data_IF_982098406186
#
_entry.id   IF_982098406186
#
_cell.length_a   1.000
_cell.length_b   1.000
_cell.length_c   1.000
_cell.angle_alpha   90.00
_cell.angle_beta   90.00
_cell.angle_gamma   90.00
#
_symmetry.space_group_name_H-M   'P 1'
#
loop_
_entity.id
_entity.type
_entity.pdbx_description
1 polymer ?
#
# COMPACT_ATOMS: atom_id res chain seq x y z
N UNK A 1 -0.12 -21.87 6.59
CA UNK A 1 0.34 -20.76 6.73
C UNK A 1 -0.90 -20.03 6.58
N UNK A 2 -0.81 -19.06 8.03
CA UNK A 2 -1.96 -17.68 8.20
C UNK A 2 -1.95 -16.83 6.99
N UNK A 3 -2.53 -16.44 6.31
CA UNK A 3 -2.50 -15.16 5.59
C UNK A 3 -3.10 -14.48 6.29
N UNK A 4 -2.63 -12.87 5.93
CA UNK A 4 -2.65 -11.36 7.04
C UNK A 4 -2.57 -10.49 5.72
N UNK A 5 -3.21 -9.71 6.25
CA UNK A 5 -3.53 -8.31 5.68
C UNK A 5 -3.01 -7.00 6.60
N UNK A 6 -1.49 -6.59 6.52
CA UNK A 6 -1.44 -5.64 7.30
C UNK A 6 -1.66 -4.19 6.69
N UNK A 7 -2.08 -3.20 7.44
CA UNK A 7 -2.43 -1.92 6.95
C UNK A 7 -2.33 -1.02 8.10
N UNK A 8 -1.90 0.25 7.57
CA UNK A 8 -1.74 1.64 8.28
C UNK A 8 -2.13 2.51 8.30
N UNK A 9 -2.71 3.64 8.33
CA UNK A 9 -3.55 4.97 8.41
C UNK A 9 -2.84 5.98 9.00
N UNK A 10 -2.05 6.86 7.95
CA UNK A 10 -1.66 8.06 8.83
C UNK A 10 -1.91 9.67 8.05
N UNK A 11 -0.96 10.57 8.67
CA UNK A 11 -1.38 12.09 8.13
C UNK A 11 0.66 12.17 7.33
N UNK A 12 0.54 12.65 6.49
CA UNK A 12 1.85 12.58 6.08
C UNK A 12 2.31 14.31 4.76
N UNK A 13 2.97 14.85 5.22
CA UNK A 13 3.56 15.80 3.93
C UNK A 13 4.21 15.24 3.10
N UNK A 14 3.29 16.18 1.63
CA UNK A 14 3.90 15.33 0.11
C UNK A 14 5.76 15.96 0.42
N UNK A 15 5.80 17.17 0.59
CA UNK A 15 7.63 17.47 0.97
C UNK A 15 8.54 16.67 2.07
N UNK A 16 7.60 15.80 3.01
CA UNK A 16 8.57 15.16 3.97
C UNK A 16 7.75 13.85 4.05
N UNK A 17 7.81 12.79 3.28
CA UNK A 17 6.68 11.86 2.96
C UNK A 17 7.35 10.74 4.06
N UNK A 18 8.47 11.11 4.50
CA UNK A 18 9.09 9.47 5.37
C UNK A 18 9.62 8.89 4.42
N UNK A 19 10.13 7.57 4.95
CA UNK A 19 10.67 6.28 4.58
C UNK A 19 9.97 5.46 3.63
N UNK A 20 10.17 4.77 2.55
CA UNK A 20 9.52 3.73 2.07
C UNK A 20 10.37 2.05 2.52
N UNK A 21 10.09 1.08 2.29
CA UNK A 21 10.84 0.09 2.22
C UNK A 21 12.26 0.24 1.81
N UNK A 22 13.18 0.11 2.61
CA UNK A 22 14.40 0.24 2.36
C UNK A 22 14.99 -1.00 2.01
N UNK A 23 15.55 -0.42 0.68
CA UNK A 23 16.52 -0.82 -0.48
C UNK A 23 15.63 -1.93 -1.47
N UNK A 24 14.50 -1.18 -1.17
CA UNK A 24 13.24 -1.50 -2.50
C UNK A 24 12.92 -0.55 -3.64
N UNK A 25 12.83 1.20 -2.63
CA UNK A 25 12.38 1.82 -3.64
C UNK A 25 11.96 3.35 -2.47
N UNK A 26 12.30 3.95 -3.04
CA UNK A 26 12.66 5.56 -2.64
C UNK A 26 11.39 6.62 -2.34
N UNK A 27 11.23 7.52 -2.35
CA UNK A 27 10.64 8.69 -3.19
C UNK A 27 11.74 9.33 -3.94
N UNK A 28 11.14 9.97 -5.11
CA UNK A 28 12.12 11.38 -5.03
C UNK A 28 11.90 11.99 -4.32
N UNK A 29 13.35 12.83 -4.46
CA UNK A 29 13.40 13.57 -3.08
C UNK A 29 12.29 15.29 -3.63
N UNK A 30 11.47 15.65 -3.12
CA UNK A 30 11.12 16.68 -2.94
C UNK A 30 11.46 18.07 -3.01
N UNK A 31 11.54 19.27 -4.11
CA UNK A 31 12.02 20.08 -4.03
C UNK A 31 11.57 21.09 -2.37
N UNK A 32 12.33 22.01 -1.90
CA UNK A 32 11.61 22.65 -0.48
C UNK A 32 10.43 23.29 -0.45
N UNK A 33 9.55 23.17 -0.15
CA UNK A 33 8.23 24.15 0.18
C UNK A 33 8.21 25.19 0.04
N UNK A 34 7.18 26.07 -0.94
CA UNK A 34 7.22 27.24 -1.26
C UNK A 34 6.06 27.89 -0.11
N UNK A 35 5.99 29.12 0.79
CA UNK A 35 4.95 29.53 1.42
C UNK A 35 4.45 28.62 2.09
N UNK A 36 2.94 28.69 2.04
CA UNK A 36 1.62 27.90 2.82
C UNK A 36 2.03 26.33 2.41
N UNK A 37 2.81 25.79 1.36
CA UNK A 37 2.94 24.47 1.01
C UNK A 37 3.37 23.13 2.31
N UNK A 38 4.32 24.26 3.22
CA UNK A 38 4.72 23.44 4.11
C UNK A 38 3.78 23.01 5.37
N UNK A 39 2.95 23.42 5.03
CA UNK A 39 1.50 23.01 6.31
C UNK A 39 0.27 21.86 5.42
N UNK A 40 0.77 21.95 3.86
CA UNK A 40 -0.29 21.05 3.48
C UNK A 40 -0.21 19.53 4.32
N UNK A 41 -1.02 18.83 4.45
CA UNK A 41 -0.77 17.36 4.77
C UNK A 41 -1.86 16.85 4.31
N UNK A 42 -1.34 15.18 3.49
CA UNK A 42 -2.45 14.49 2.96
C UNK A 42 -2.80 13.13 3.85
N UNK A 43 -3.86 12.96 4.01
CA UNK A 43 -3.59 10.83 4.57
C UNK A 43 -3.57 10.31 3.54
N UNK A 44 -2.63 9.22 4.52
CA UNK A 44 -2.31 8.29 3.48
C UNK A 44 -2.84 6.63 4.37
N UNK A 45 -3.08 5.42 3.30
CA UNK A 45 -3.31 4.49 3.84
C UNK A 45 -2.31 3.89 3.02
N UNK A 46 -1.60 2.62 3.29
CA UNK A 46 -0.46 1.85 3.31
C UNK A 46 -0.97 0.10 3.45
N UNK A 47 -1.13 -1.02 2.43
CA UNK A 47 -1.82 -1.81 2.84
C UNK A 47 -1.11 -2.78 1.76
N UNK A 48 -0.53 -3.82 2.48
CA UNK A 48 0.62 -4.77 2.18
C UNK A 48 0.13 -6.28 2.66
N UNK A 49 0.38 -7.45 1.95
CA UNK A 49 0.09 -8.95 2.88
C UNK A 49 1.32 -9.60 3.09
N UNK A 50 1.03 -10.50 3.84
CA UNK A 50 2.00 -11.33 4.52
C UNK A 50 1.21 -13.23 4.90
N UNK A 51 2.28 -14.14 4.56
CA UNK A 51 1.68 -15.53 5.01
C UNK A 51 3.22 -16.05 5.94
N UNK A 52 2.57 -16.64 7.01
CA UNK A 52 3.70 -17.09 7.94
C UNK A 52 2.94 -18.08 8.30
N UNK A 53 3.77 -18.98 9.25
CA UNK A 53 3.44 -20.33 10.11
C UNK A 53 3.02 -19.62 11.24
N UNK A 54 3.41 -18.84 12.03
CA UNK A 54 3.69 -18.96 13.53
C UNK A 54 3.51 -17.08 13.82
N UNK A 55 3.40 -16.63 15.27
CA UNK A 55 3.58 -15.45 15.47
C UNK A 55 5.32 -14.58 15.54
N UNK A 56 6.29 -15.59 15.16
CA UNK A 56 7.72 -15.06 14.89
C UNK A 56 7.49 -14.44 13.73
N UNK A 57 6.51 -14.87 12.45
CA UNK A 57 6.94 -14.60 10.84
C UNK A 57 8.54 -14.34 10.46
N UNK A 58 8.95 -15.16 11.50
CA UNK A 58 10.83 -15.52 10.58
C UNK A 58 10.75 -15.92 9.07
N UNK A 59 9.30 -17.08 8.89
CA UNK A 59 9.33 -17.59 7.39
C UNK A 59 8.39 -16.85 6.53
N UNK A 60 7.71 -15.44 7.28
CA UNK A 60 6.98 -14.84 6.68
C UNK A 60 7.19 -14.32 5.27
N UNK A 61 6.49 -14.62 4.00
CA UNK A 61 6.54 -14.22 2.46
C UNK A 61 5.81 -12.91 2.64
N UNK A 62 6.25 -12.28 1.94
CA UNK A 62 5.67 -10.89 2.20
C UNK A 62 4.90 -10.16 0.94
N UNK A 63 3.95 -8.66 0.99
CA UNK A 63 3.58 -8.20 0.05
C UNK A 63 1.97 -8.76 -0.57
N UNK A 64 1.21 -8.50 -0.82
CA UNK A 64 0.02 -8.12 -1.38
C UNK A 64 -0.48 -9.61 -1.71
N UNK A 65 0.11 -10.20 -3.02
CA UNK A 65 0.21 -11.82 -3.38
C UNK A 65 -0.28 -12.93 -2.03
N UNK A 66 0.62 -12.66 -0.92
CA UNK A 66 0.97 -13.20 0.00
C UNK A 66 -0.33 -12.95 0.55
N UNK A 67 -1.15 -11.83 0.97
CA UNK A 67 -2.57 -11.69 1.96
C UNK A 67 -3.63 -12.26 1.70
N UNK A 68 -3.22 -13.10 0.77
CA UNK A 68 -5.00 -14.11 0.52
C UNK A 68 -5.88 -13.09 -0.08
N UNK A 69 -5.99 -12.27 -0.85
CA UNK A 69 -6.58 -10.92 -1.12
C UNK A 69 -6.28 -10.77 -2.70
N UNK A 70 -7.72 -10.93 -3.65
CA UNK A 70 -7.27 -10.67 -4.54
C UNK A 70 -7.30 -8.74 -4.50
N UNK A 71 -6.52 -8.09 -5.65
CA UNK A 71 -6.04 -6.39 -5.48
C UNK A 71 -7.28 -5.85 -6.37
N UNK A 72 -7.65 -6.40 -7.17
CA UNK A 72 -9.35 -6.00 -7.67
C UNK A 72 -10.01 -5.79 -7.00
N UNK A 73 -10.42 -7.23 -6.32
CA UNK A 73 -11.73 -6.69 -5.18
C UNK A 73 -11.45 -5.89 -3.86
N UNK A 74 -9.76 -6.05 -3.47
CA UNK A 74 -9.58 -5.12 -2.47
C UNK A 74 -9.90 -3.33 -2.85
N UNK A 75 -9.48 -3.00 -3.92
CA UNK A 75 -9.14 -1.66 -4.48
C UNK A 75 -11.32 -1.58 -4.90
N UNK A 76 -11.46 -2.30 -5.29
CA UNK A 76 -12.90 -1.94 -5.75
C UNK A 76 -14.26 -2.33 -4.38
N UNK A 77 -13.29 -2.89 -3.37
CA UNK A 77 -13.84 -3.00 -2.05
C UNK A 77 -13.78 -1.10 -1.34
N UNK A 78 -12.31 -0.42 -1.31
CA UNK A 78 -12.37 0.50 -1.36
C UNK A 78 -12.91 1.55 -2.05
N UNK A 79 -13.21 0.96 -2.66
CA UNK A 79 -13.65 2.62 -4.12
C UNK A 79 -15.24 1.92 -5.04
N UNK A 80 -15.78 1.72 -4.51
CA UNK A 80 -17.07 0.84 -5.15
C UNK A 80 -17.64 1.71 -6.39
N UNK A 81 -17.63 0.85 -7.33
CA UNK A 81 -18.43 1.52 -8.51
C UNK A 81 -17.76 3.24 -8.88
N UNK A 82 -17.18 3.80 -8.48
CA UNK A 82 -15.94 4.06 -8.97
C UNK A 82 -15.46 4.26 -9.91
N UNK A 83 -15.15 5.17 -11.21
CA UNK A 83 -14.30 5.14 -12.32
C UNK A 83 -12.82 5.09 -11.91
N UNK A 84 -12.17 4.69 -12.33
CA UNK A 84 -10.71 4.81 -11.90
C UNK A 84 -10.14 5.15 -13.35
N UNK A 85 -8.70 5.95 -13.57
CA UNK A 85 -8.02 6.08 -14.55
C UNK A 85 -6.61 5.73 -14.30
N UNK A 86 -6.42 4.31 -14.94
CA UNK A 86 -5.46 3.37 -14.70
C UNK A 86 -3.91 4.37 -15.81
N UNK A 87 -2.87 3.98 -15.11
CA UNK A 87 -1.95 4.72 -15.68
C UNK A 87 -0.40 4.26 -15.43
N UNK A 88 0.37 4.01 -16.61
CA UNK A 88 1.73 3.52 -16.51
C UNK A 88 2.46 4.88 -17.21
N UNK A 89 3.87 4.88 -16.48
CA UNK A 89 5.18 5.15 -16.92
C UNK A 89 6.07 4.37 -17.11
N UNK A 90 7.08 4.56 -18.22
CA UNK A 90 8.42 3.51 -18.06
C UNK A 90 7.58 2.34 -17.69
N UNK A 91 6.74 2.08 -18.83
CA UNK A 91 6.15 0.34 -19.04
C UNK A 91 7.35 -0.04 -20.26
N UNK A 92 6.92 -1.44 -19.96
CA UNK A 92 7.45 -2.12 -21.34
C UNK A 92 6.57 -2.61 -22.53
N UNK A 93 6.71 -2.52 -23.99
CA UNK A 93 6.25 -2.24 -24.93
C UNK A 93 5.11 -3.60 -25.41
N UNK A 94 5.73 -4.64 -24.68
CA UNK A 94 5.08 -5.53 -24.56
C UNK A 94 3.59 -5.57 -23.57
N UNK A 95 3.63 -5.00 -22.66
CA UNK A 95 2.79 -5.09 -21.56
C UNK A 95 1.48 -3.70 -21.67
N UNK A 96 1.68 -3.23 -23.06
CA UNK A 96 0.02 -2.22 -23.33
C UNK A 96 -0.57 -2.86 -23.23
N UNK A 97 -2.07 -1.90 -22.47
CA UNK A 97 -3.04 -2.57 -22.56
C UNK A 97 -3.72 -2.73 -24.07
N UNK A 98 -4.71 -3.54 -24.29
CA UNK A 98 -5.88 -3.14 -25.61
C UNK A 98 -6.43 -2.03 -26.07
N UNK A 99 -6.99 -1.51 -25.01
CA UNK A 99 -7.83 -0.05 -24.74
C UNK A 99 -7.22 1.09 -24.04
N UNK A 100 -5.36 1.34 -24.22
CA UNK A 100 -4.29 2.24 -23.95
C UNK A 100 -4.37 3.27 -24.51
N UNK A 101 -4.74 3.94 -24.26
CA UNK A 101 -4.67 5.67 -24.51
C UNK A 101 -3.56 6.43 -24.50
N UNK A 102 -3.45 7.27 -24.80
CA UNK A 102 -2.37 8.42 -24.77
C UNK A 102 -1.06 7.78 -24.90
N UNK A 103 -0.76 6.50 -25.53
CA UNK A 103 0.54 5.95 -25.99
C UNK A 103 1.82 6.73 -26.49
N UNK A 104 2.97 6.64 -25.71
CA UNK A 104 3.87 7.22 -26.16
C UNK A 104 5.20 6.34 -25.51
N UNK A 105 6.19 5.99 -26.81
CA UNK A 105 7.23 5.73 -26.81
C UNK A 105 8.53 6.62 -26.42
N UNK A 106 9.50 6.48 -25.72
CA UNK A 106 9.98 7.37 -25.40
C UNK A 106 11.76 6.25 -24.98
N UNK A 107 12.29 7.14 -24.92
CA UNK A 107 14.09 6.40 -24.66
C UNK A 107 14.35 7.02 -23.35
N UNK A 108 14.69 6.16 -22.26
CA UNK A 108 15.32 5.96 -20.86
C UNK A 108 15.94 5.58 -20.64
N UNK A 109 17.27 5.82 -19.62
CA UNK A 109 18.45 5.88 -19.33
C UNK A 109 18.48 4.60 -17.99
N UNK A 110 19.18 3.91 -17.86
CA UNK A 110 19.55 3.36 -16.90
C UNK A 110 21.02 3.96 -15.76
N UNK A 111 21.27 5.03 -15.11
CA UNK A 111 22.50 5.25 -14.48
C UNK A 111 23.50 4.48 -14.66
N UNK A 112 24.47 4.41 -15.39
CA UNK A 112 25.97 4.06 -15.39
C UNK A 112 25.72 3.51 -16.61
N UNK A 113 24.17 3.27 -16.98
CA UNK A 113 24.23 2.35 -18.79
C UNK A 113 24.34 3.41 -19.76
N UNK A 114 24.96 2.84 -20.49
CA UNK A 114 25.35 3.25 -22.11
C UNK A 114 24.43 2.98 -23.07
N UNK A 115 23.62 2.37 -22.80
CA UNK A 115 22.11 1.41 -23.92
C UNK A 115 20.74 2.72 -23.00
N UNK A 116 20.69 2.84 -23.92
CA UNK A 116 19.08 3.43 -23.93
C UNK A 116 18.06 2.17 -23.86
N UNK A 117 16.79 1.87 -23.34
CA UNK A 117 15.99 0.80 -22.78
C UNK A 117 14.69 2.00 -23.77
N UNK A 118 13.95 1.01 -24.47
CA UNK A 118 12.44 1.48 -24.66
C UNK A 118 11.56 1.26 -23.97
N UNK A 119 10.69 2.51 -23.51
CA UNK A 119 10.18 2.66 -22.56
C UNK A 119 8.71 3.27 -22.96
N UNK A 120 7.58 3.00 -22.55
CA UNK A 120 6.21 3.44 -22.91
C UNK A 120 5.31 3.84 -21.89
N UNK A 121 4.94 4.87 -22.01
CA UNK A 121 3.79 5.85 -21.13
C UNK A 121 2.03 5.05 -22.15
N UNK A 122 0.98 5.15 -21.13
CA UNK A 122 0.20 5.05 -21.55
C UNK A 122 -0.83 5.16 -20.49
N UNK A 123 -2.33 5.44 -20.67
CA UNK A 123 -2.94 5.86 -19.23
C UNK A 123 -4.65 4.66 -19.79
N UNK A 124 -5.38 4.24 -19.25
CA UNK A 124 -6.87 3.56 -19.82
C UNK A 124 -7.70 4.03 -18.74
N UNK A 125 -8.92 4.05 -18.80
CA UNK A 125 -10.02 3.73 -18.16
C UNK A 125 -10.36 3.12 -17.63
N UNK A 126 -10.98 2.71 -16.50
CA UNK A 126 -11.35 1.14 -16.14
C UNK A 126 -12.50 1.04 -15.39
N UNK A 127 -13.57 1.02 -15.97
CA UNK A 127 -14.93 0.68 -15.67
C UNK A 127 -15.19 -0.67 -15.39
N UNK A 128 -15.11 -0.56 -13.79
CA UNK A 128 -15.30 -1.91 -12.99
C UNK A 128 -14.61 -3.34 -13.15
N UNK A 129 -15.01 -4.27 -12.33
CA UNK A 129 -13.76 -4.97 -11.73
C UNK A 129 -12.70 -6.04 -12.97
N UNK A 130 -13.24 -6.53 -13.67
CA UNK A 130 -13.36 -7.01 -14.53
C UNK A 130 -11.57 -6.83 -15.66
N UNK A 131 -12.16 -5.13 -16.26
CA UNK A 131 -10.74 -4.44 -16.59
C UNK A 131 -10.21 -4.09 -15.81
N UNK A 132 -10.28 -3.69 -14.60
CA UNK A 132 -9.41 -3.83 -13.29
C UNK A 132 -8.41 -5.20 -13.00
N UNK A 133 -9.21 -6.22 -13.24
CA UNK A 133 -8.36 -7.38 -12.95
C UNK A 133 -7.15 -7.54 -14.15
N UNK A 134 -7.63 -7.46 -15.71
CA UNK A 134 -7.40 -7.13 -16.85
C UNK A 134 -5.99 -6.22 -16.90
N UNK A 135 -6.30 -5.07 -15.84
CA UNK A 135 -4.74 -5.00 -16.02
C UNK A 135 -3.95 -5.07 -15.20
N UNK A 136 -4.32 -5.45 -14.01
CA UNK A 136 -3.57 -5.65 -12.93
C UNK A 136 -2.74 -6.91 -13.34
N UNK A 137 -2.84 -7.70 -14.11
CA UNK A 137 -2.90 -9.00 -14.75
C UNK A 137 -2.65 -10.09 -13.44
N UNK A 138 -2.58 -11.56 -13.12
CA UNK A 138 -1.99 -12.46 -12.88
C UNK A 138 -0.73 -13.06 -12.90
N UNK A 139 0.36 -13.58 -11.95
CA UNK A 139 0.12 -12.22 -10.79
C UNK A 139 0.60 -10.90 -10.86
N UNK A 140 0.03 -10.16 -10.04
CA UNK A 140 0.42 -8.97 -10.17
C UNK A 140 1.56 -8.47 -9.90
N UNK A 141 2.79 -9.47 -9.73
CA UNK A 141 3.86 -9.31 -9.58
C UNK A 141 4.90 -7.80 -11.08
N UNK A 142 4.28 -8.61 -11.75
CA UNK A 142 4.74 -8.04 -13.62
C UNK A 142 4.00 -6.63 -12.80
N UNK A 143 4.75 -5.66 -13.43
CA UNK A 143 4.46 -4.07 -12.91
C UNK A 143 3.74 -3.74 -14.39
N UNK A 144 2.39 -4.13 -14.84
CA UNK A 144 1.93 -4.03 -15.39
C UNK A 144 1.57 -2.46 -15.70
N UNK A 145 0.86 -1.94 -14.50
CA UNK A 145 0.63 -0.58 -13.92
C UNK A 145 0.95 0.37 -12.51
N UNK A 146 1.48 1.64 -13.02
CA UNK A 146 1.57 2.31 -11.67
C UNK A 146 1.10 2.30 -10.50
N UNK A 147 -0.46 3.11 -11.36
CA UNK A 147 -1.30 3.23 -10.23
C UNK A 147 -2.73 3.48 -10.74
N UNK A 148 -3.60 3.87 -9.73
CA UNK A 148 -4.60 4.32 -10.49
C UNK A 148 -5.37 5.90 -9.61
N UNK A 149 -6.08 6.54 -10.59
CA UNK A 149 -6.59 7.76 -10.45
C UNK A 149 -8.19 7.07 -9.96
N UNK A 150 -8.59 7.28 -8.68
CA UNK A 150 -10.14 7.59 -8.36
C UNK A 150 -10.63 8.75 -8.68
N UNK A 151 -11.30 8.47 -9.96
CA UNK A 151 -12.20 9.73 -10.52
C UNK A 151 -13.74 10.12 -9.48
N UNK A 152 -13.80 11.73 -9.64
CA UNK A 152 -15.22 11.59 -8.87
C UNK A 152 -16.04 11.31 -9.91
N UNK A 153 -17.34 10.70 -9.09
CA UNK A 153 -18.67 10.13 -9.95
C UNK A 153 -19.16 11.50 -10.55
N UNK A 154 -19.65 10.89 -12.19
CA UNK A 154 -19.66 11.74 -13.19
C UNK A 154 -18.30 12.42 -13.92
N UNK A 155 -17.50 12.22 -13.26
CA UNK A 155 -16.16 12.90 -13.72
C UNK A 155 -16.26 12.85 -15.65
N UNK A 156 -15.72 13.50 -16.22
CA UNK A 156 -16.31 13.55 -18.00
C UNK A 156 -14.64 13.36 -18.36
N UNK A 157 -14.62 13.20 -19.86
CA UNK A 157 -12.72 13.24 -20.42
C UNK A 157 -12.39 14.31 -19.90
N UNK A 158 -12.99 15.47 -20.24
CA UNK A 158 -12.33 16.46 -20.31
C UNK A 158 -11.11 16.49 -18.35
N UNK A 159 -11.68 16.00 -17.55
CA UNK A 159 -11.18 16.19 -16.28
C UNK A 159 -10.37 14.82 -15.84
N UNK A 160 -10.50 14.03 -16.89
CA UNK A 160 -9.31 13.09 -16.76
C UNK A 160 -8.56 13.50 -17.62
N UNK A 161 -8.63 14.31 -18.69
CA UNK A 161 -6.81 14.22 -19.23
C UNK A 161 -7.07 15.74 -18.56
N UNK A 162 -7.29 16.35 -18.21
CA UNK A 162 -6.62 17.49 -17.18
C UNK A 162 -5.81 16.62 -16.16
N UNK A 163 -5.98 15.32 -15.63
CA UNK A 163 -5.81 15.02 -14.71
C UNK A 163 -4.16 14.25 -15.21
N UNK A 164 -3.99 14.12 -16.56
CA UNK A 164 -2.69 13.95 -16.53
C UNK A 164 -1.24 14.35 -16.48
N UNK A 165 -1.28 15.35 -16.82
CA UNK A 165 -0.19 16.52 -16.45
C UNK A 165 0.22 16.13 -15.08
N UNK A 166 -0.43 16.30 -14.12
CA UNK A 166 -0.19 15.95 -12.95
C UNK A 166 0.44 14.73 -12.50
N UNK A 167 -0.46 13.76 -13.25
CA UNK A 167 -0.03 12.31 -13.11
C UNK A 167 1.67 12.28 -13.79
N UNK A 168 1.81 12.96 -15.06
CA UNK A 168 3.32 13.13 -15.58
C UNK A 168 4.22 13.60 -14.50
N UNK A 169 3.94 14.73 -13.75
CA UNK A 169 4.95 14.95 -13.17
C UNK A 169 4.97 13.96 -11.53
N UNK A 170 3.80 13.09 -10.95
CA UNK A 170 3.86 12.16 -9.85
C UNK A 170 5.00 10.84 -10.47
N UNK A 171 5.04 10.76 -12.00
CA UNK A 171 5.50 9.87 -12.15
C UNK A 171 6.83 9.86 -13.33
N UNK A 172 6.90 10.57 -14.17
CA UNK A 172 7.75 11.19 -15.10
C UNK A 172 9.17 10.93 -15.16
N UNK A 173 9.40 11.40 -13.21
CA UNK A 173 10.59 11.65 -13.30
C UNK A 173 11.01 10.27 -12.67
N UNK A 174 10.48 9.35 -12.74
CA UNK A 174 11.13 8.11 -11.98
C UNK A 174 12.48 7.58 -12.43
N UNK A 175 12.81 6.88 -11.48
CA UNK A 175 14.32 6.43 -11.56
C UNK A 175 14.68 4.73 -12.08
N UNK A 176 15.73 4.64 -12.93
CA UNK A 176 15.54 3.47 -13.05
C UNK A 176 16.60 2.92 -12.23
N UNK A 177 16.95 3.33 -10.94
CA UNK A 177 18.17 2.95 -10.12
C UNK A 177 17.95 2.12 -9.01
N UNK A 178 18.47 0.94 -8.25
CA UNK A 178 18.70 0.61 -7.53
C UNK A 178 18.68 0.59 -6.10
N UNK A 179 17.59 1.46 -5.38
CA UNK A 179 16.49 1.15 -5.32
C UNK A 179 15.80 2.17 -6.68
N UNK A 180 14.54 1.88 -6.92
CA UNK A 180 14.05 2.75 -7.88
C UNK A 180 13.35 4.09 -7.51
N UNK A 181 13.28 5.18 -7.62
CA UNK A 181 12.73 6.50 -6.61
C UNK A 181 11.14 6.53 -7.89
N UNK A 182 10.27 6.27 -7.70
CA UNK A 182 9.20 6.56 -8.93
C UNK A 182 8.38 7.37 -8.96
N UNK A 183 7.93 7.99 -7.46
CA UNK A 183 6.43 8.84 -7.37
C UNK A 183 7.54 10.57 -6.94
N UNK A 184 7.12 11.28 -7.26
CA UNK A 184 7.53 12.68 -6.58
C UNK A 184 6.08 13.00 -5.68
N UNK A 185 6.32 13.00 -4.36
CA UNK A 185 5.32 12.72 -3.20
C UNK A 185 4.43 14.42 -3.95
N UNK A 186 5.53 15.32 -3.97
CA UNK A 186 5.26 17.19 -4.18
C UNK A 186 3.89 17.35 -5.09
N UNK A 187 4.01 16.21 -6.38
CA UNK A 187 2.70 16.46 -7.37
C UNK A 187 1.34 15.61 -6.93
N UNK A 188 1.29 14.86 -5.70
CA UNK A 188 -0.05 14.35 -5.05
C UNK A 188 -0.83 15.22 -4.80
N UNK A 189 -0.78 16.28 -4.35
CA UNK A 189 -1.73 17.47 -4.36
C UNK A 189 -2.96 18.51 -5.19
N UNK A 190 -1.52 18.27 -6.35
CA UNK A 190 -1.96 18.58 -7.74
C UNK A 190 -3.21 17.34 -8.30
N UNK A 191 -2.87 16.49 -8.15
CA UNK A 191 -3.19 14.88 -8.71
C UNK A 191 -4.50 14.78 -8.03
N UNK A 192 -4.86 15.30 -6.90
CA UNK A 192 -5.88 15.26 -5.77
C UNK A 192 -7.00 16.46 -6.60
N UNK A 193 -6.52 17.71 -7.26
CA UNK A 193 -7.76 18.31 -7.70
C UNK A 193 -8.27 17.75 -8.45
N UNK A 194 -8.10 16.98 -9.11
CA UNK A 194 -8.82 15.84 -9.98
C UNK A 194 -9.13 14.72 -9.63
N UNK A 195 -8.45 14.05 -8.77
CA UNK A 195 -9.16 13.02 -8.25
C UNK A 195 -9.80 12.74 -6.69
N UNK A 196 -10.40 11.61 -6.30
CA UNK A 196 -11.00 11.33 -4.77
C UNK A 196 -9.77 10.93 -4.22
N UNK A 197 -9.02 10.18 -4.51
CA UNK A 197 -7.57 9.17 -4.58
C UNK A 197 -6.89 9.30 -5.33
N UNK A 198 -5.74 8.99 -5.03
CA UNK A 198 -4.61 8.60 -5.58
C UNK A 198 -3.99 6.85 -5.46
N UNK A 199 -4.14 5.83 -6.20
CA UNK A 199 -3.81 4.25 -5.83
C UNK A 199 -2.06 4.12 -6.49
N UNK A 200 -1.61 4.08 -5.60
CA UNK A 200 -0.13 3.72 -6.52
C UNK A 200 0.39 2.06 -5.80
N UNK A 201 1.29 1.77 -7.16
CA UNK A 201 1.58 0.21 -6.39
C UNK A 201 3.44 0.73 -6.39
N UNK A 202 3.53 0.30 -4.74
CA UNK A 202 4.90 0.42 -3.93
C UNK A 202 5.59 -1.30 -3.95
N UNK A 203 6.71 -1.18 -3.40
CA UNK A 203 7.69 -2.13 -3.35
C UNK A 203 7.87 -2.70 -2.00
N UNK A 204 7.32 -3.54 -1.62
CA UNK A 204 7.69 -3.90 -0.50
C UNK A 204 8.65 -5.12 -0.65
N UNK A 205 9.33 -5.71 0.91
CA UNK A 205 10.52 -6.31 0.31
C UNK A 205 10.20 -7.62 -0.13
N UNK A 206 9.38 -8.14 -0.10
CA UNK A 206 9.08 -8.99 -1.16
C UNK A 206 7.77 -9.06 -2.35
N UNK A 207 7.25 -8.32 -2.66
CA UNK A 207 5.99 -8.20 -3.25
C UNK A 207 5.29 -7.04 -3.42
N UNK A 208 4.00 -6.24 -4.01
CA UNK A 208 3.81 -4.95 -4.64
C UNK A 208 2.93 -4.81 -3.16
N UNK A 209 2.84 -2.91 -2.51
CA UNK A 209 2.27 -2.54 -1.49
C UNK A 209 1.08 -1.67 -2.18
N UNK A 210 0.47 -1.76 -1.86
CA UNK A 210 -0.88 -0.54 -2.28
C UNK A 210 -0.63 0.87 -1.13
N UNK A 211 -0.24 1.34 -1.91
CA UNK A 211 -0.45 3.29 -1.10
C UNK A 211 -1.47 3.65 -1.65
N UNK A 212 -2.17 4.46 -0.67
CA UNK A 212 -3.55 5.31 -1.22
C UNK A 212 -3.32 6.53 -0.25
N UNK A 213 -3.56 7.36 -1.23
CA UNK A 213 -3.61 8.76 -0.53
C UNK A 213 -4.93 10.00 -0.87
N UNK A 214 -5.29 10.85 -0.24
CA UNK A 214 -6.34 11.70 0.07
C UNK A 214 -6.26 12.94 0.39
N UNK A 215 -7.16 13.73 -0.01
CA UNK A 215 -7.14 14.69 0.99
C UNK A 215 -7.29 14.67 2.78
N UNK A 216 -8.29 13.94 3.02
CA UNK A 216 -9.23 13.90 4.03
C UNK A 216 -8.67 12.04 3.92
N UNK A 217 -9.13 11.39 5.66
CA UNK A 217 -9.23 9.94 5.77
C UNK A 217 -10.08 9.70 5.99
N UNK A 218 -10.27 8.42 5.13
CA UNK A 218 -11.48 7.79 4.63
C UNK A 218 -12.01 6.50 5.72
N UNK A 219 -13.18 6.35 5.50
CA UNK A 219 -13.70 4.73 6.24
C UNK A 219 -12.76 3.41 6.17
N UNK A 220 -11.89 3.72 5.59
CA UNK A 220 -11.23 2.31 4.78
C UNK A 220 -11.04 1.03 6.11
N UNK A 221 -10.56 1.40 6.77
CA UNK A 221 -10.24 0.35 8.01
C UNK A 221 -11.40 -0.28 8.69
N UNK A 222 -12.59 0.31 8.25
CA UNK A 222 -13.98 -0.18 9.12
C UNK A 222 -14.51 -1.22 8.00
N UNK A 223 -14.12 -1.15 6.11
CA UNK A 223 -14.17 -2.15 5.17
C UNK A 223 -13.31 -3.09 5.04
N UNK A 224 -11.96 -3.07 5.78
CA UNK A 224 -10.96 -3.93 5.57
C UNK A 224 -11.14 -4.85 6.98
N UNK A 225 -11.52 -4.67 8.20
CA UNK A 225 -12.22 -5.03 9.17
C UNK A 225 -13.21 -6.29 8.48
N UNK A 226 -14.49 -5.72 8.16
CA UNK A 226 -15.44 -6.37 7.68
C UNK A 226 -15.41 -7.45 6.24
N UNK A 227 -14.30 -7.07 5.49
CA UNK A 227 -13.74 -8.15 4.85
C UNK A 227 -13.04 -8.84 4.88
N UNK A 228 -11.95 -8.78 5.70
CA UNK A 228 -11.09 -9.71 6.16
C UNK A 228 -11.55 -10.70 6.84
N UNK A 229 -12.16 -10.32 7.69
CA UNK A 229 -13.23 -11.49 8.31
C UNK A 229 -13.79 -12.19 7.31
N UNK A 230 -14.66 -11.71 6.95
CA UNK A 230 -15.29 -12.25 5.90
C UNK A 230 -14.78 -13.57 4.23
N UNK A 231 -13.18 -12.96 4.53
CA UNK A 231 -12.25 -13.79 3.16
C UNK A 231 -11.05 -14.86 4.63
N UNK A 232 -11.63 -14.86 5.91
CA UNK A 232 -10.84 -15.78 6.82
C UNK A 232 -9.56 -15.37 6.84
N UNK A 233 -9.17 -13.88 6.28
CA UNK A 233 -7.99 -13.30 6.55
C UNK A 233 -7.70 -12.45 7.93
N UNK A 234 -6.23 -13.19 8.02
CA UNK A 234 -6.26 -11.85 9.47
C UNK A 234 -5.87 -10.57 9.48
N UNK A 235 -6.36 -9.76 9.83
CA UNK A 235 -5.95 -7.85 9.42
C UNK A 235 -5.45 -7.63 10.57
N UNK A 236 -4.04 -7.38 10.01
CA UNK A 236 -3.04 -6.11 11.40
C UNK A 236 -2.76 -4.93 11.35
N UNK A 237 -3.41 -3.98 12.29
CA UNK A 237 -3.14 -2.77 12.26
C UNK A 237 -1.76 -2.55 12.45
N UNK A 238 -0.75 -1.54 12.02
CA UNK A 238 0.39 -1.02 12.06
C UNK A 238 0.47 0.45 12.41
N UNK A 239 1.09 1.06 13.92
CA UNK A 239 1.72 2.09 13.95
C UNK A 239 2.24 3.01 12.93
N UNK A 240 3.38 2.15 11.83
CA UNK A 240 3.79 2.85 10.94
C UNK A 240 3.80 2.12 9.58
N UNK A 241 3.89 2.83 8.32
CA UNK A 241 3.65 2.13 7.08
C UNK A 241 3.83 0.63 7.24
N UNK A 242 3.74 -0.86 6.82
CA UNK A 242 3.63 -1.93 7.03
C UNK A 242 5.21 -2.24 6.44
N UNK A 243 5.18 -1.77 4.82
CA UNK A 243 6.60 -1.58 4.03
C UNK A 243 8.10 -1.74 5.04
N UNK A 244 7.77 -0.66 6.52
CA UNK A 244 8.85 -0.60 7.10
C UNK A 244 8.75 -1.26 8.17
N UNK A 245 7.90 -2.47 8.50
CA UNK A 245 7.58 -2.55 10.16
C UNK A 245 7.43 -3.91 9.90
N UNK A 246 8.05 -4.25 11.15
CA UNK A 246 8.39 -5.60 11.26
C UNK A 246 7.18 -6.89 11.74
N UNK A 247 6.64 -7.63 11.22
CA UNK A 247 5.74 -8.34 11.23
C UNK A 247 5.53 -9.42 12.71
N UNK A 248 6.48 -9.42 13.14
CA UNK A 248 6.92 -10.31 14.26
C UNK A 248 6.38 -9.63 15.75
N UNK A 249 6.40 -8.20 15.63
CA UNK A 249 6.05 -6.76 16.59
C UNK A 249 4.82 -6.78 16.71
N UNK A 250 4.48 -6.71 15.12
CA UNK A 250 2.47 -6.70 15.11
C UNK A 250 1.37 -7.32 15.03
N UNK A 251 2.28 -8.17 14.99
CA UNK A 251 1.48 -9.84 15.38
C UNK A 251 1.35 -9.95 17.12
N UNK A 252 2.76 -9.54 17.73
CA UNK A 252 2.39 -9.45 19.42
C UNK A 252 1.10 -8.55 19.69
N UNK A 253 1.58 -7.60 19.36
CA UNK A 253 0.86 -6.41 19.54
C UNK A 253 -0.83 -6.83 19.32
N UNK A 254 -0.89 -7.10 18.82
CA UNK A 254 -2.30 -7.69 18.05
C UNK A 254 -2.72 -8.86 19.13
N UNK A 255 -2.05 -9.77 18.76
CA UNK A 255 -2.09 -10.85 20.00
C UNK A 255 -2.75 -10.34 21.92
N UNK A 256 -1.94 -9.57 22.32
CA UNK A 256 -2.18 -8.75 23.12
C UNK A 256 -3.25 -7.78 23.20
N UNK A 257 -3.59 -7.28 21.90
CA UNK A 257 -5.26 -6.29 21.83
C UNK A 257 -6.26 -7.81 21.80
N UNK A 258 -6.05 -8.65 21.28
CA UNK A 258 -6.97 -9.52 20.57
C UNK A 258 -7.56 -10.26 22.57
N UNK A 259 -6.56 -11.01 23.08
CA UNK A 259 -6.51 -11.24 24.22
C UNK A 259 -7.15 -10.41 25.37
N UNK A 260 -6.66 -9.34 25.68
CA UNK A 260 -7.69 -8.16 26.31
C UNK A 260 -8.93 -7.89 25.91
N UNK A 261 -9.49 -8.21 24.68
CA UNK A 261 -10.86 -7.85 23.84
C UNK A 261 -11.51 -8.58 24.12
N UNK A 262 -11.20 -10.18 23.97
CA UNK A 262 -12.14 -11.04 23.06
C UNK A 262 -11.44 -12.97 24.31
N UNK A 263 -12.60 -13.79 24.34
CA UNK A 263 -12.19 -14.61 24.67
C UNK A 263 -12.08 -15.99 24.18
N UNK A 264 -11.90 -15.94 22.47
CA UNK A 264 -11.75 -16.86 21.20
C UNK A 264 -10.48 -16.86 21.21
N UNK A 265 -9.66 -18.20 20.75
CA UNK A 265 -8.46 -18.14 20.68
C UNK A 265 -7.91 -16.95 20.19
N UNK A 266 -6.56 -17.08 19.75
CA UNK A 266 -5.70 -15.92 18.96
C UNK A 266 -5.46 -16.75 17.68
N UNK A 267 -5.63 -16.82 16.57
CA UNK A 267 -5.68 -17.08 15.28
C UNK A 267 -3.96 -17.84 14.92
N UNK A 268 -3.22 -16.87 15.25
CA UNK A 268 -1.68 -17.46 15.00
C UNK A 268 -1.43 -18.34 15.81
N UNK A 269 -0.60 -19.45 15.99
CA UNK A 269 -0.01 -20.33 16.60
C UNK A 269 1.13 -19.33 17.29
N UNK A 270 1.75 -19.63 18.10
CA UNK A 270 3.02 -19.58 18.84
C UNK A 270 3.84 -19.94 18.40
N UNK A 271 4.83 -19.32 18.07
CA UNK A 271 6.19 -19.92 17.61
C UNK A 271 7.09 -21.19 18.58
N UNK A 272 7.52 -22.21 18.81
CA UNK A 272 8.26 -22.74 19.42
C UNK A 272 9.51 -22.29 20.07
N UNK A 273 10.03 -21.39 19.85
CA UNK A 273 10.63 -20.49 20.52
C UNK A 273 9.99 -19.19 21.16
N UNK A 274 10.51 -18.62 22.04
CA UNK A 274 9.69 -16.91 22.74
C UNK A 274 10.34 -16.20 21.57
N UNK A 275 9.45 -15.74 21.25
CA UNK A 275 9.53 -14.02 20.49
C UNK A 275 10.48 -13.00 21.53
N UNK A 276 11.85 -12.66 20.96
CA UNK A 276 11.51 -11.73 22.42
C UNK A 276 10.46 -10.52 22.58
N UNK A 277 9.56 -10.54 21.91
CA UNK A 277 8.74 -9.54 22.37
C UNK A 277 7.63 -10.06 22.62
N UNK A 278 7.22 -11.20 23.38
CA UNK A 278 6.19 -12.02 23.96
C UNK A 278 6.98 -12.08 25.54
N UNK A 279 7.91 -10.96 26.08
CA UNK A 279 8.39 -10.83 27.38
C UNK A 279 8.26 -9.28 28.14
N UNK A 280 7.07 -8.53 27.84
CA UNK A 280 6.77 -7.54 28.68
C UNK A 280 5.88 -7.46 29.42
N UNK A 281 4.80 -7.98 29.35
CA UNK A 281 3.43 -8.69 30.60
C UNK A 281 3.40 -9.65 30.84
N UNK A 282 3.69 -10.76 30.55
CA UNK A 282 3.60 -12.40 31.06
C UNK A 282 4.10 -12.80 31.87
N UNK A 283 5.18 -11.96 32.60
CA UNK A 283 5.98 -12.21 33.77
C UNK A 283 5.19 -11.70 34.69
N UNK A 284 4.36 -11.19 34.80
CA UNK A 284 3.60 -10.59 36.24
C UNK A 284 3.17 -12.08 36.86
N UNK A 285 3.57 -12.90 38.30
CA UNK A 285 2.71 -13.50 38.65
C UNK A 285 1.56 -12.78 39.00
N UNK A 286 0.24 -14.03 38.68
CA UNK A 286 -1.33 -13.82 39.30
C UNK A 286 -0.65 -13.13 40.94
N UNK A 287 -1.67 -12.17 40.96
CA UNK A 287 -1.61 -11.43 42.61
C UNK A 287 -2.44 -12.55 42.96
N UNK A 288 -1.58 -13.00 44.03
CA UNK A 288 -2.72 -13.99 45.18
C UNK A 288 -3.07 -13.40 45.91
N UNK A 289 -4.85 -13.29 45.56
CA UNK A 289 -5.41 -13.05 46.67
C UNK A 289 -5.11 -13.17 48.03
N UNK A 290 -4.62 -12.06 49.03
CA UNK A 290 -4.49 -12.16 50.00
C UNK A 290 -5.91 -12.83 50.60
N UNK A 291 -5.82 -13.51 51.44
CA UNK A 291 -6.72 -14.16 52.12
C UNK A 291 -7.26 -13.09 53.10
N UNK A 292 -8.97 -13.37 53.42
CA UNK A 292 -9.34 -12.20 54.35
C UNK A 292 -8.44 -12.62 55.87
N UNK A 293 -7.92 -11.67 56.57
CA UNK A 293 -7.68 -11.89 57.77
C UNK A 293 -8.84 -12.18 58.83
N UNK A 294 -9.07 -13.24 59.29
CA UNK A 294 -10.11 -13.78 60.39
C UNK A 294 -9.29 -12.97 61.58
N UNK A 295 -10.41 -12.17 62.48
CA UNK A 295 -10.09 -11.80 63.71
C UNK A 295 -8.85 -10.98 64.57
#
# INVERSE_FOLDING_TARGET
MIRALGYSSDRFSPFDPGRLCRGRERWIEPFEPEGNEAALTLSRLVITGAAFTDDSAEDAHRGLPHGGVDLAALIGLLFPRRPLLAFMEDGHPADIPEHAEGVEAYEGYRAGGAVSVGLIRWHQRVNGIAELREILGDPPDAERVRGFLVLPEGADDARAEAALDPVFLLVGMSTLDSPPARYQPAALPEVLEHAEAVILLHRDKHGPALGIYTREPGKAASRLEAWAAKEGTLLVPFAIPPMLARWDRAIAELREHWLETRKDEFPVPPAPEPTHWRGRGADRPPETDAAPAEE
#
